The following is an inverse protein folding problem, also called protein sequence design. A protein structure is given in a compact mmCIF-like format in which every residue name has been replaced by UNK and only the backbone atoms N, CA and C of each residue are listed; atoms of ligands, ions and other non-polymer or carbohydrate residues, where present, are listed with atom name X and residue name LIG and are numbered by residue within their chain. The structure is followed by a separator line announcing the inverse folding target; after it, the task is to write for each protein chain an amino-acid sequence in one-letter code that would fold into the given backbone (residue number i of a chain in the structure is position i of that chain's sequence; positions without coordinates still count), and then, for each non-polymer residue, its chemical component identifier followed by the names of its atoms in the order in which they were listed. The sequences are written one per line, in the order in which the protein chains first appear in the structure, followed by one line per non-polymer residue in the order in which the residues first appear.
data_IF_731673450481
#
_entry.id   IF_731673450481
#
_cell.length_a   1.000
_cell.length_b   1.000
_cell.length_c   1.000
_cell.angle_alpha   90.00
_cell.angle_beta   90.00
_cell.angle_gamma   90.00
#
_symmetry.space_group_name_H-M   'P 1'
#
loop_
_entity.id
_entity.type
_entity.pdbx_description
1 polymer ?
#
# COMPACT_ATOMS: atom_id res chain seq x y z
N UNK A 1 -30.19 -7.25 -15.14
CA UNK A 1 -28.78 -6.48 -14.71
C UNK A 1 -27.94 -7.07 -14.78
N UNK A 2 -26.95 -6.52 -15.24
CA UNK A 2 -25.63 -7.45 -15.41
C UNK A 2 -25.09 -7.85 -14.30
N UNK A 3 -24.34 -9.21 -14.35
CA UNK A 3 -24.09 -9.76 -13.54
C UNK A 3 -22.69 -8.77 -12.69
N UNK A 4 -21.98 -7.96 -13.21
CA UNK A 4 -21.12 -7.18 -12.62
C UNK A 4 -22.25 -6.33 -11.41
N UNK A 5 -22.98 -5.61 -11.90
CA UNK A 5 -24.39 -4.83 -11.19
C UNK A 5 -24.78 -5.47 -9.96
N UNK A 6 -24.92 -7.00 -10.26
CA UNK A 6 -25.19 -7.51 -8.80
C UNK A 6 -23.97 -8.13 -8.01
N UNK A 7 -22.84 -8.16 -7.98
CA UNK A 7 -21.96 -8.47 -7.56
C UNK A 7 -21.74 -6.87 -7.00
N UNK A 8 -21.39 -5.95 -7.67
CA UNK A 8 -21.32 -4.71 -7.29
C UNK A 8 -22.38 -4.57 -5.63
N UNK A 9 -23.59 -4.54 -6.37
CA UNK A 9 -24.68 -4.58 -5.03
C UNK A 9 -24.52 -5.27 -3.81
N UNK A 10 -23.83 -6.76 -4.16
CA UNK A 10 -23.70 -7.57 -2.87
C UNK A 10 -22.33 -6.76 -2.00
N UNK A 11 -21.10 -6.66 -2.88
CA UNK A 11 -20.04 -6.03 -2.77
C UNK A 11 -20.64 -4.28 -1.64
N UNK A 12 -21.27 -3.83 -2.17
CA UNK A 12 -21.68 -2.62 -1.42
C UNK A 12 -22.38 -2.81 -0.49
N UNK A 13 -23.65 -3.96 -0.19
CA UNK A 13 -23.95 -4.55 1.04
C UNK A 13 -23.44 -4.64 1.81
N UNK A 14 -22.24 -5.87 1.68
CA UNK A 14 -21.14 -6.28 2.87
C UNK A 14 -20.69 -4.93 3.43
N UNK A 15 -20.40 -3.55 2.77
CA UNK A 15 -19.61 -2.64 3.42
C UNK A 15 -20.36 -1.61 4.41
N UNK A 16 -22.02 -1.85 3.69
CA UNK A 16 -23.00 -1.24 4.44
C UNK A 16 -23.08 -1.74 5.03
N UNK A 17 -23.38 -3.27 5.95
CA UNK A 17 -23.85 -4.17 6.87
C UNK A 17 -22.28 -4.07 7.88
N UNK A 18 -21.53 -4.17 7.32
CA UNK A 18 -19.71 -4.16 8.29
C UNK A 18 -18.72 -2.85 7.79
N UNK A 19 -19.05 -1.82 8.29
CA UNK A 19 -18.44 -1.04 7.51
C UNK A 19 -16.78 -1.10 7.58
N UNK A 20 -15.85 -1.14 6.47
CA UNK A 20 -14.61 -1.64 6.77
C UNK A 20 -13.25 -0.55 5.90
N UNK A 21 -12.13 0.04 6.77
CA UNK A 21 -11.58 -1.09 8.14
C UNK A 21 -12.32 -0.63 9.32
N UNK A 22 -12.56 -1.25 10.66
CA UNK A 22 -13.79 -1.25 11.33
C UNK A 22 -12.56 -0.45 12.53
N UNK A 23 -11.55 0.31 12.27
CA UNK A 23 -10.31 1.54 13.25
C UNK A 23 -11.59 2.00 14.21
N UNK A 24 -11.20 2.58 15.45
CA UNK A 24 -12.14 2.90 16.45
C UNK A 24 -11.85 4.89 15.67
N UNK A 25 -12.88 5.32 15.69
CA UNK A 25 -12.71 7.23 15.48
C UNK A 25 -12.04 7.61 16.97
N UNK A 26 -11.02 8.68 16.35
CA UNK A 26 -10.33 8.79 17.24
C UNK A 26 -10.19 10.98 17.42
N UNK A 27 -9.93 10.72 18.54
CA UNK A 27 -10.13 12.69 18.22
C UNK A 27 -8.76 13.35 18.33
N UNK A 28 -8.14 12.50 17.44
CA UNK A 28 -7.02 13.08 17.03
C UNK A 28 -6.20 12.60 16.05
N UNK A 29 -4.80 13.10 15.44
CA UNK A 29 -4.64 12.89 14.26
C UNK A 29 -3.85 11.45 14.02
N UNK A 30 -4.14 10.66 13.31
CA UNK A 30 -3.76 9.38 13.52
C UNK A 30 -2.00 9.34 13.23
N UNK A 31 -1.48 8.18 14.35
CA UNK A 31 -0.55 7.95 15.17
C UNK A 31 0.42 7.74 13.50
N UNK A 32 1.57 7.95 13.65
CA UNK A 32 2.66 7.56 13.04
C UNK A 32 2.45 7.81 11.71
N UNK A 33 3.03 7.40 10.74
CA UNK A 33 3.23 7.79 8.86
C UNK A 33 3.10 5.92 8.36
N UNK A 34 2.35 6.27 7.04
CA UNK A 34 2.80 5.13 5.77
C UNK A 34 3.48 6.10 5.07
N UNK A 35 4.62 5.50 4.32
CA UNK A 35 5.39 6.08 4.14
C UNK A 35 5.25 6.15 2.13
N UNK A 36 4.64 5.09 1.81
CA UNK A 36 3.98 5.11 0.74
C UNK A 36 2.61 5.82 0.70
N UNK A 37 2.18 6.55 1.76
CA UNK A 37 0.92 7.41 1.73
C UNK A 37 1.69 8.66 1.92
N UNK A 38 2.97 9.09 1.90
CA UNK A 38 3.20 10.25 1.73
C UNK A 38 3.90 10.41 0.27
N UNK A 39 3.78 11.78 -0.55
CA UNK A 39 4.16 11.84 -1.69
C UNK A 39 5.12 11.93 -2.18
N UNK A 40 5.75 12.95 -1.33
CA UNK A 40 7.74 13.16 -1.16
C UNK A 40 8.11 11.93 -1.11
N UNK A 41 7.46 10.93 0.38
CA UNK A 41 8.25 9.57 0.29
C UNK A 41 8.30 8.78 -0.66
N UNK A 42 7.27 8.48 -1.14
CA UNK A 42 6.45 7.30 -2.40
C UNK A 42 7.00 8.31 -3.24
N UNK A 43 7.54 9.35 -3.95
CA UNK A 43 7.83 9.90 -5.33
C UNK A 43 9.47 9.58 -4.94
N UNK A 44 10.28 9.93 -3.91
CA UNK A 44 11.59 9.12 -3.39
C UNK A 44 11.80 7.97 -3.94
N UNK A 45 11.08 7.12 -3.58
CA UNK A 45 11.09 5.82 -3.35
C UNK A 45 10.77 4.93 -4.67
N UNK A 46 9.99 6.14 -5.89
CA UNK A 46 9.74 5.14 -6.80
C UNK A 46 11.14 5.87 -8.09
N UNK A 47 11.27 6.95 -8.15
CA UNK A 47 11.94 8.24 -8.79
C UNK A 47 13.48 8.25 -8.44
N UNK A 48 13.94 8.00 -6.82
CA UNK A 48 15.08 8.17 -6.84
C UNK A 48 14.93 9.72 -6.19
N UNK A 49 14.28 10.86 -6.24
CA UNK A 49 14.42 11.72 -6.42
C UNK A 49 13.04 12.29 -5.26
N UNK A 50 13.47 13.56 -4.91
CA UNK A 50 12.19 14.56 -4.61
C UNK A 50 11.72 15.08 -5.63
N UNK A 51 10.13 15.25 -5.75
CA UNK A 51 9.22 15.79 -6.37
C UNK A 51 9.50 17.46 -6.67
N UNK A 52 9.01 17.84 -7.74
CA UNK A 52 9.34 19.37 -7.72
C UNK A 52 7.79 20.26 -6.73
N UNK A 53 7.27 19.42 -6.72
CA UNK A 53 5.64 20.11 -6.30
C UNK A 53 5.57 19.29 -4.70
N UNK A 54 4.42 19.91 -4.45
CA UNK A 54 4.19 19.07 -3.00
C UNK A 54 1.60 19.57 -3.17
N UNK A 55 1.82 20.65 -4.13
CA UNK A 55 0.13 21.04 -4.38
C UNK A 55 -0.30 20.45 -5.13
N UNK A 56 -0.19 19.01 -4.66
CA UNK A 56 -0.65 17.86 -5.61
C UNK A 56 -2.00 17.54 -6.11
N UNK A 57 -2.17 16.52 -6.53
CA UNK A 57 -4.10 16.01 -6.50
C UNK A 57 -3.63 14.49 -6.03
N UNK A 58 -4.65 14.07 -5.24
CA UNK A 58 -4.65 12.83 -4.82
C UNK A 58 -5.59 12.32 -4.88
N UNK A 59 -6.17 10.92 -5.45
CA UNK A 59 -7.05 9.60 -5.68
C UNK A 59 -6.87 8.98 -4.31
N UNK A 60 -7.50 8.82 -3.46
CA UNK A 60 -8.11 7.72 -2.86
C UNK A 60 -9.36 6.96 -3.09
N UNK A 61 -9.01 6.06 -3.81
CA UNK A 61 -9.53 4.81 -5.08
C UNK A 61 -10.32 3.46 -3.74
N UNK A 62 -11.68 4.16 -3.25
CA UNK A 62 -11.82 2.83 -2.47
C UNK A 62 -11.75 3.09 -0.93
N UNK A 63 -12.03 4.60 -0.14
CA UNK A 63 -11.53 4.88 0.73
C UNK A 63 -11.79 4.21 2.26
N UNK A 64 -13.01 3.30 1.95
CA UNK A 64 -13.62 2.88 2.95
C UNK A 64 -14.29 3.72 4.41
N UNK A 65 -13.64 3.19 5.45
CA UNK A 65 -14.20 4.18 6.60
C UNK A 65 -12.87 5.52 6.79
N UNK A 66 -12.30 5.76 5.71
CA UNK A 66 -11.24 6.47 5.47
C UNK A 66 -10.19 6.73 6.39
N UNK A 67 -9.73 5.52 6.96
CA UNK A 67 -8.26 5.43 7.65
C UNK A 67 -7.17 5.80 6.65
N UNK A 68 -7.23 5.44 5.48
CA UNK A 68 -6.05 5.87 4.87
C UNK A 68 -6.45 7.38 4.54
N UNK A 69 -7.38 8.02 4.11
CA UNK A 69 -8.08 9.11 3.56
C UNK A 69 -7.09 10.10 4.82
N UNK A 70 -7.32 9.73 5.97
CA UNK A 70 -6.85 10.38 7.12
C UNK A 70 -5.51 10.45 7.04
N UNK A 71 -4.82 9.53 6.82
CA UNK A 71 -3.03 9.81 6.98
C UNK A 71 -2.99 10.56 5.69
N UNK A 72 -3.39 10.41 4.33
CA UNK A 72 -3.26 10.75 3.27
C UNK A 72 -3.55 12.39 3.53
N UNK A 73 -4.24 13.02 4.52
CA UNK A 73 -5.03 14.16 5.01
C UNK A 73 -3.45 15.06 5.67
N UNK A 74 -3.09 14.10 6.63
CA UNK A 74 -2.12 14.27 7.33
C UNK A 74 -0.40 14.69 6.73
N UNK A 75 -0.65 13.39 5.92
CA UNK A 75 1.04 13.59 5.19
C UNK A 75 1.37 14.53 4.13
N UNK A 76 0.38 14.55 3.54
CA UNK A 76 0.12 15.77 2.32
C UNK A 76 -0.23 17.26 2.56
N UNK A 77 -0.36 17.94 3.67
CA UNK A 77 -1.02 18.94 4.18
C UNK A 77 -1.35 19.88 2.85
N UNK A 78 -0.70 19.88 1.71
CA UNK A 78 -1.21 21.05 0.70
C UNK A 78 -2.00 19.97 -1.05
N UNK A 79 -2.14 18.92 -0.60
CA UNK A 79 -2.49 18.33 -1.51
C UNK A 79 -4.47 18.63 -1.77
N UNK A 80 -4.78 18.35 -2.76
CA UNK A 80 -6.07 18.54 -3.12
C UNK A 80 -6.62 16.70 -3.42
N UNK A 81 -7.46 16.11 -2.25
CA UNK A 81 -8.18 14.96 -2.11
C UNK A 81 -9.24 14.78 -2.39
N UNK A 82 -9.38 13.67 -3.29
CA UNK A 82 -10.72 13.46 -3.66
C UNK A 82 -10.77 11.84 -3.06
N UNK A 83 -11.52 11.19 -2.49
CA UNK A 83 -12.19 10.27 -1.91
C UNK A 83 -13.10 9.49 -2.15
N UNK A 84 -13.08 8.27 -3.06
CA UNK A 84 -14.64 7.80 -3.24
C UNK A 84 -14.86 6.00 -2.73
N UNK A 85 -15.91 5.70 -2.95
CA UNK A 85 -16.55 4.59 -2.31
C UNK A 85 -17.53 4.28 -2.78
N UNK A 86 -18.02 3.12 -2.95
CA UNK A 86 -19.18 2.32 -3.07
C UNK A 86 -20.26 2.13 -1.73
N UNK A 87 -19.58 2.24 -0.53
CA UNK A 87 -20.56 2.49 0.69
C UNK A 87 -20.79 3.56 0.93
N UNK A 88 -21.98 4.08 1.03
CA UNK A 88 -22.48 5.07 1.72
C UNK A 88 -22.54 5.06 3.20
N UNK A 89 -22.23 4.00 4.08
CA UNK A 89 -21.91 4.33 5.60
C UNK A 89 -20.99 4.20 5.59
N UNK A 90 -19.78 3.60 4.61
CA UNK A 90 -18.08 4.18 4.99
C UNK A 90 -18.23 5.15 4.65
N UNK A 91 -18.26 5.68 3.64
CA UNK A 91 -18.42 7.44 3.43
C UNK A 91 -18.67 8.48 4.57
N UNK A 92 -19.88 7.58 4.99
CA UNK A 92 -20.29 8.87 6.52
C UNK A 92 -19.15 8.68 7.68
N UNK A 93 -18.84 7.34 8.07
CA UNK A 93 -17.58 7.20 8.90
C UNK A 93 -16.33 8.01 8.31
N UNK A 94 -16.31 7.50 6.95
CA UNK A 94 -15.10 8.29 6.79
C UNK A 94 -15.15 9.94 6.77
N UNK A 95 -15.92 10.53 6.84
CA UNK A 95 -16.04 11.82 6.77
C UNK A 95 -16.15 12.18 8.27
N UNK A 96 -16.39 11.28 8.70
CA UNK A 96 -16.34 11.72 10.80
C UNK A 96 -15.31 11.13 11.06
N UNK A 97 -14.82 10.81 10.64
CA UNK A 97 -13.22 10.06 11.06
C UNK A 97 -12.60 11.53 10.31
N UNK A 98 -12.48 12.09 9.60
CA UNK A 98 -11.48 13.27 9.17
C UNK A 98 -11.57 14.50 10.04
N UNK A 99 -13.24 14.44 10.11
CA UNK A 99 -13.56 15.40 11.30
C UNK A 99 -12.69 15.52 12.82
N UNK A 100 -13.43 14.42 13.30
CA UNK A 100 -12.57 14.21 14.45
C UNK A 100 -11.26 14.48 14.97
N UNK A 101 -10.50 13.58 14.22
CA UNK A 101 -8.84 13.71 14.45
C UNK A 101 -8.72 15.26 13.86
N UNK A 102 -9.44 15.84 13.18
CA UNK A 102 -9.13 17.53 13.42
C UNK A 102 -7.79 17.48 11.91
N UNK A 103 -7.46 16.20 11.44
CA UNK A 103 -7.20 16.55 10.11
C UNK A 103 -7.42 17.44 8.98
N UNK A 104 -8.48 17.46 8.84
CA UNK A 104 -9.58 18.07 7.99
C UNK A 104 -9.47 19.76 7.87
N UNK A 105 -8.94 19.75 9.22
CA UNK A 105 -9.23 21.34 10.20
C UNK A 105 -8.09 21.99 9.80
N UNK A 106 -6.94 20.99 9.73
CA UNK A 106 -5.52 21.67 9.20
C UNK A 106 -4.67 21.67 8.04
N UNK A 107 -5.62 20.58 7.65
CA UNK A 107 -5.17 20.37 5.81
C UNK A 107 -5.62 21.71 5.29
N UNK A 108 -4.62 22.45 4.11
CA UNK A 108 -4.60 23.31 3.09
C UNK A 108 -5.45 23.47 2.38
N UNK A 109 -5.34 22.00 1.54
CA UNK A 109 -5.51 21.70 0.01
C UNK A 109 -7.15 21.62 0.59
N UNK A 110 -7.88 20.90 -0.49
CA UNK A 110 -9.18 21.09 -0.53
C UNK A 110 -9.49 19.11 -0.16
N UNK A 111 -10.65 18.71 0.16
CA UNK A 111 -11.18 17.26 0.47
C UNK A 111 -12.23 17.22 -0.01
N UNK A 112 -12.82 16.21 -0.69
CA UNK A 112 -14.05 15.84 -1.55
C UNK A 112 -14.49 14.62 -1.53
N UNK A 113 -15.38 14.24 -0.80
CA UNK A 113 -15.76 12.72 -0.87
C UNK A 113 -17.17 12.20 -1.94
N UNK A 114 -16.96 11.31 -3.00
CA UNK A 114 -18.19 10.85 -3.66
C UNK A 114 -18.13 9.24 -3.30
N UNK A 115 -19.73 8.98 -3.82
CA UNK A 115 -20.06 7.63 -4.00
C UNK A 115 -19.95 7.19 -5.20
N UNK A 116 -19.10 6.67 -5.49
CA UNK A 116 -18.61 6.37 -7.12
C UNK A 116 -17.81 5.23 -6.62
N UNK A 117 -18.56 4.26 -7.57
CA UNK A 117 -17.41 3.15 -8.02
C UNK A 117 -16.23 2.93 -8.69
N UNK A 118 -15.51 2.84 -8.68
CA UNK A 118 -13.88 2.90 -9.28
C UNK A 118 -13.91 2.76 -10.52
N UNK A 119 -14.82 1.78 -11.17
CA UNK A 119 -14.95 1.95 -12.58
C UNK A 119 -15.72 3.15 -13.29
N UNK A 120 -15.61 3.91 -12.42
CA UNK A 120 -16.36 5.00 -13.06
C UNK A 120 -15.80 6.39 -12.23
N UNK A 121 -14.32 6.04 -11.83
CA UNK A 121 -13.40 7.14 -11.68
C UNK A 121 -13.46 7.97 -12.89
N UNK A 122 -13.41 7.49 -14.34
CA UNK A 122 -13.58 8.81 -15.59
C UNK A 122 -14.60 9.72 -15.47
N UNK A 123 -15.01 9.65 -14.63
CA UNK A 123 -16.40 10.84 -13.81
C UNK A 123 -15.55 11.95 -13.48
N UNK A 124 -14.19 11.67 -12.66
CA UNK A 124 -14.10 12.76 -11.87
C UNK A 124 -13.24 13.61 -12.88
N UNK A 125 -13.08 14.58 -12.64
CA UNK A 125 -12.58 16.12 -13.33
C UNK A 125 -10.69 16.07 -13.07
N UNK A 126 -10.39 16.36 -14.25
CA UNK A 126 -8.66 16.12 -14.07
C UNK A 126 -8.31 15.43 -14.13
N UNK A 127 -6.58 15.16 -14.09
CA UNK A 127 -5.87 13.85 -13.51
C UNK A 127 -5.33 14.30 -12.21
N UNK A 128 -4.85 12.76 -11.25
CA UNK A 128 -3.88 12.53 -10.44
C UNK A 128 -2.85 12.49 -10.33
N UNK A 129 -2.05 13.35 -9.50
CA UNK A 129 -0.18 13.22 -9.59
C UNK A 129 0.02 11.52 -8.68
N UNK A 130 -1.15 11.18 -7.36
CA UNK A 130 -1.11 10.16 -7.03
C UNK A 130 -2.51 9.24 -6.68
N UNK A 131 -2.50 8.16 -6.64
CA UNK A 131 -3.67 7.36 -6.38
C UNK A 131 -3.72 6.59 -5.77
N UNK A 132 -4.37 6.75 -4.80
CA UNK A 132 -4.03 5.20 -3.48
C UNK A 132 -4.82 4.23 -3.64
N UNK A 133 -5.41 3.22 -4.24
CA UNK A 133 -6.04 2.11 -4.05
C UNK A 133 -5.70 0.59 -3.62
N UNK A 134 -5.61 0.74 -2.02
CA UNK A 134 -5.52 -0.54 -1.11
C UNK A 134 -6.71 -1.07 -0.64
N UNK A 135 -6.47 -2.55 -0.93
CA UNK A 135 -7.72 -3.47 -0.42
C UNK A 135 -8.46 -3.14 -1.21
N UNK A 136 -8.92 -3.19 -2.52
CA UNK A 136 -10.02 -2.69 -3.45
C UNK A 136 -10.33 -3.10 -4.48
N UNK A 137 -8.86 -3.43 -5.44
CA UNK A 137 -9.09 -4.17 -6.81
C UNK A 137 -9.61 -5.34 -7.14
N UNK A 138 -9.62 -6.50 -6.19
CA UNK A 138 -9.91 -7.47 -5.82
C UNK A 138 -11.19 -7.81 -5.41
N UNK A 139 -11.82 -6.65 -4.98
CA UNK A 139 -13.32 -7.07 -4.66
C UNK A 139 -14.19 -6.17 -5.94
N UNK A 140 -13.69 -5.83 -7.25
CA UNK A 140 -14.36 -5.72 -8.49
C UNK A 140 -14.91 -6.98 -9.24
N UNK A 141 -16.32 -6.60 -9.41
CA UNK A 141 -16.70 -7.48 -10.35
C UNK A 141 -15.52 -7.98 -11.70
N UNK A 142 -14.83 -6.19 -12.42
CA UNK A 142 -14.43 -6.14 -13.44
C UNK A 142 -12.79 -5.54 -12.63
N UNK A 143 -11.90 -6.22 -12.00
CA UNK A 143 -10.69 -5.37 -11.49
C UNK A 143 -9.90 -5.00 -12.80
N UNK A 144 -9.99 -5.55 -14.16
CA UNK A 144 -9.39 -4.97 -15.04
C UNK A 144 -9.86 -3.49 -15.44
N UNK A 145 -11.03 -3.56 -15.66
CA UNK A 145 -12.15 -2.16 -15.85
C UNK A 145 -11.72 -1.20 -14.58
N UNK A 146 -11.34 -1.79 -13.71
CA UNK A 146 -11.24 -0.54 -12.64
C UNK A 146 -9.63 -0.46 -12.62
N UNK A 147 -8.56 -1.10 -12.88
CA UNK A 147 -7.29 -0.39 -12.60
C UNK A 147 -7.36 0.52 -14.20
N UNK A 148 -7.74 -0.16 -15.43
CA UNK A 148 -7.75 1.06 -16.39
C UNK A 148 -8.48 2.09 -16.24
N UNK A 149 -9.77 2.35 -15.37
CA UNK A 149 -10.48 3.19 -15.22
C UNK A 149 -9.13 4.68 -14.48
N UNK A 150 -8.84 3.61 -13.17
CA UNK A 150 -7.47 4.60 -12.61
C UNK A 150 -6.45 5.03 -12.97
N UNK A 151 -5.80 4.52 -14.38
CA UNK A 151 -4.71 4.82 -15.17
C UNK A 151 -5.02 5.77 -15.73
N UNK A 152 -6.10 5.72 -16.32
CA UNK A 152 -6.61 7.37 -17.38
C UNK A 152 -6.88 7.94 -16.71
N UNK A 153 -6.59 8.49 -15.14
CA UNK A 153 -7.24 10.04 -14.11
C UNK A 153 -5.34 9.53 -14.13
N UNK A 154 -4.38 9.18 -14.00
CA UNK A 154 -3.24 9.20 -13.22
C UNK A 154 -2.60 10.10 -14.42
N UNK A 155 -2.14 11.22 -13.86
CA UNK A 155 -1.08 12.29 -14.86
C UNK A 155 0.30 11.80 -14.87
N UNK A 156 0.91 12.19 -16.33
CA UNK A 156 1.99 11.84 -16.57
C UNK A 156 2.83 12.06 -15.71
N UNK A 157 3.98 11.16 -15.50
CA UNK A 157 4.54 10.96 -13.99
C UNK A 157 4.04 10.87 -12.65
N UNK A 158 2.89 10.51 -12.69
CA UNK A 158 2.33 10.25 -11.90
C UNK A 158 2.33 8.56 -11.41
N UNK A 159 1.90 8.41 -10.10
CA UNK A 159 2.34 7.19 -9.34
C UNK A 159 0.78 6.38 -8.78
N UNK A 160 0.93 5.41 -9.08
CA UNK A 160 -0.52 4.40 -8.67
C UNK A 160 0.25 3.26 -7.61
N UNK A 161 -0.23 3.56 -6.09
CA UNK A 161 0.02 2.64 -5.33
C UNK A 161 -1.09 1.23 -5.49
N UNK A 162 -0.75 0.38 -5.11
CA UNK A 162 -1.73 -1.03 -5.03
C UNK A 162 -1.27 -1.98 -3.79
N UNK A 163 -2.89 -2.17 -3.61
CA UNK A 163 -2.59 -3.47 -2.33
C UNK A 163 -3.54 -4.60 -2.90
N UNK A 164 -3.17 -5.39 -3.25
CA UNK A 164 -4.36 -6.86 -3.41
C UNK A 164 -3.86 -7.89 -3.00
N UNK A 165 -5.29 -9.20 -3.11
CA UNK A 165 -4.65 -10.27 -2.25
C UNK A 165 -3.93 -11.27 -3.22
N UNK A 166 -2.81 -12.10 -2.21
CA UNK A 166 -2.56 -13.11 -2.97
C UNK A 166 -2.51 -14.71 -2.35
N UNK A 167 -3.03 -15.12 -3.59
CA UNK A 167 -3.56 -16.62 -3.59
C UNK A 167 -2.91 -17.49 -2.28
N UNK A 168 -1.72 -17.82 -2.79
CA UNK A 168 -0.75 -18.72 -2.21
C UNK A 168 -0.52 -18.68 -0.83
N UNK A 169 -0.89 -17.22 0.12
CA UNK A 169 -0.53 -17.07 1.31
C UNK A 169 -1.78 -16.70 2.32
N UNK A 170 -3.47 -16.79 1.31
CA UNK A 170 -4.75 -17.06 1.84
C UNK A 170 -5.47 -17.87 1.39
N UNK A 171 -4.84 -19.16 1.00
CA UNK A 171 -5.33 -20.45 0.23
C UNK A 171 -6.38 -20.92 1.57
N UNK A 172 -6.34 -21.15 2.59
CA UNK A 172 -6.96 -21.42 3.65
C UNK A 172 -7.95 -20.74 3.88
N UNK A 173 -8.13 -19.22 3.88
CA UNK A 173 -9.34 -18.24 3.42
C UNK A 173 -10.15 -18.57 2.82
N UNK A 174 -9.98 -18.77 1.45
CA UNK A 174 -10.70 -19.04 0.22
C UNK A 174 -11.50 -20.46 0.87
N UNK A 175 -10.92 -21.67 0.97
CA UNK A 175 -11.21 -22.93 1.82
C UNK A 175 -12.94 -22.45 3.00
N UNK A 176 -12.37 -21.17 3.65
CA UNK A 176 -12.87 -20.86 4.83
C UNK A 176 -14.54 -20.23 4.46
N UNK A 177 -14.44 -19.92 3.46
CA UNK A 177 -15.07 -18.94 2.62
C UNK A 177 -15.96 -20.02 2.18
N UNK A 178 -15.70 -20.79 1.06
CA UNK A 178 -16.40 -21.69 0.73
C UNK A 178 -17.11 -22.83 1.42
N UNK A 179 -16.48 -23.16 2.60
CA UNK A 179 -17.28 -23.71 3.66
C UNK A 179 -18.29 -23.30 4.68
N UNK A 180 -18.24 -22.03 4.28
CA UNK A 180 -19.09 -20.91 5.03
C UNK A 180 -20.89 -20.73 4.04
N UNK A 181 -20.39 -20.74 2.78
CA UNK A 181 -21.36 -20.71 2.12
C UNK A 181 -21.49 -21.93 1.87
N UNK A 182 -21.55 -23.08 1.79
CA UNK A 182 -22.13 -24.11 1.76
C UNK A 182 -22.95 -24.57 3.01
N UNK A 183 -22.47 -23.80 4.53
CA UNK A 183 -23.69 -24.17 5.62
C UNK A 183 -24.34 -22.94 5.47
N UNK A 184 -24.20 -21.94 4.72
CA UNK A 184 -25.72 -20.82 4.53
C UNK A 184 -26.45 -21.51 3.57
N UNK A 185 -26.35 -21.65 2.59
CA UNK A 185 -27.36 -22.53 1.61
C UNK A 185 -28.34 -21.43 1.52
N UNK A 186 -29.72 -21.21 1.58
CA UNK A 186 -30.33 -20.62 1.04
C UNK A 186 -30.41 -19.03 1.51
N UNK A 187 -29.72 -18.83 2.74
CA UNK A 187 -29.00 -17.68 3.55
C UNK A 187 -28.07 -17.13 2.80
N UNK A 188 -27.63 -17.42 1.90
CA UNK A 188 -25.87 -17.12 0.75
C UNK A 188 -26.28 -15.40 0.96
N UNK A 189 -25.48 -14.45 0.74
CA UNK A 189 -25.79 -13.05 1.15
C UNK A 189 -26.34 -12.39 2.10
N UNK A 190 -26.24 -12.89 3.43
CA UNK A 190 -26.89 -12.73 4.73
C UNK A 190 -25.62 -12.78 6.08
N UNK A 191 -24.77 -11.67 5.50
CA UNK A 191 -23.76 -11.53 5.86
C UNK A 191 -23.27 -11.39 7.60
N UNK A 192 -24.48 -10.96 8.35
CA UNK A 192 -24.45 -11.81 9.70
C UNK A 192 -24.81 -12.77 10.30
N UNK A 193 -25.69 -13.69 9.29
CA UNK A 193 -25.57 -15.35 9.40
C UNK A 193 -24.33 -15.78 9.31
N UNK A 194 -23.47 -15.46 8.12
CA UNK A 194 -22.14 -15.56 7.54
C UNK A 194 -21.11 -15.82 8.66
N UNK A 195 -21.00 -14.58 9.14
CA UNK A 195 -20.06 -14.12 10.22
C UNK A 195 -20.39 -14.78 11.37
N UNK A 196 -21.58 -15.29 11.78
CA UNK A 196 -22.21 -16.13 13.19
C UNK A 196 -21.89 -17.88 12.53
N UNK A 197 -21.94 -18.05 11.39
CA UNK A 197 -21.36 -19.79 10.93
C UNK A 197 -19.77 -19.47 11.06
N UNK A 198 -19.52 -18.90 10.18
CA UNK A 198 -17.95 -18.97 10.37
C UNK A 198 -17.09 -19.18 11.85
N UNK A 199 -17.79 -18.13 12.50
CA UNK A 199 -17.28 -18.29 14.10
C UNK A 199 -17.66 -19.16 14.38
N UNK A 200 -18.97 -19.91 14.49
CA UNK A 200 -19.27 -21.51 14.97
C UNK A 200 -18.71 -22.44 14.39
N UNK A 201 -17.92 -22.58 12.81
CA UNK A 201 -17.29 -23.33 12.67
C UNK A 201 -15.51 -23.28 12.69
N UNK A 202 -14.93 -22.40 13.43
CA UNK A 202 -14.21 -22.42 13.86
C UNK A 202 -13.91 -22.67 15.39
N UNK A 203 -15.30 -22.43 16.21
CA UNK A 203 -15.22 -22.83 17.31
C UNK A 203 -15.12 -24.50 17.32
N UNK A 204 -15.75 -25.15 16.46
CA UNK A 204 -16.14 -26.47 16.43
C UNK A 204 -14.96 -27.32 15.59
N UNK A 205 -13.78 -26.92 15.07
CA UNK A 205 -13.06 -27.55 14.43
C UNK A 205 -11.90 -27.77 15.62
N UNK A 206 -11.85 -29.69 14.91
CA UNK A 206 -10.70 -29.99 16.08
C UNK A 206 -9.00 -29.02 16.65
N UNK A 207 -8.75 -29.16 17.32
CA UNK A 207 -7.48 -28.06 17.93
C UNK A 207 -6.49 -28.50 16.80
N UNK A 208 -6.08 -29.82 16.53
CA UNK A 208 -5.32 -30.15 15.19
C UNK A 208 -5.63 -29.56 13.89
N UNK A 209 -6.89 -29.18 13.24
CA UNK A 209 -6.94 -28.58 12.10
C UNK A 209 -6.03 -27.49 11.65
N UNK A 210 -6.08 -27.66 10.64
CA UNK A 210 -4.38 -27.01 9.68
C UNK A 210 -5.34 -25.26 9.26
N UNK A 211 -6.60 -25.26 9.15
CA UNK A 211 -6.88 -23.73 8.79
C UNK A 211 -7.11 -23.26 10.18
N UNK A 212 -7.49 -23.90 11.55
CA UNK A 212 -7.89 -23.60 12.74
C UNK A 212 -6.49 -22.28 12.89
N UNK A 213 -5.23 -23.69 12.76
CA UNK A 213 -3.95 -23.24 13.47
C UNK A 213 -3.18 -21.83 12.36
N UNK A 214 -3.81 -22.10 11.60
CA UNK A 214 -3.13 -20.88 10.48
C UNK A 214 -4.30 -19.54 10.92
N UNK A 215 -5.58 -19.93 11.55
CA UNK A 215 -6.43 -18.87 12.09
C UNK A 215 -5.60 -18.33 13.12
N UNK A 216 -5.03 -19.01 14.39
CA UNK A 216 -4.58 -18.66 15.45
C UNK A 216 -3.42 -18.19 15.51
N UNK A 217 -2.29 -18.29 15.02
CA UNK A 217 -1.18 -17.93 14.32
C UNK A 217 -1.03 -17.19 13.54
N UNK A 218 -1.69 -16.53 12.62
CA UNK A 218 -1.58 -15.65 11.55
C UNK A 218 -2.42 -14.10 11.69
N UNK A 219 -3.86 -14.62 11.77
CA UNK A 219 -4.83 -13.63 11.69
C UNK A 219 -5.56 -13.18 12.74
N UNK A 220 -5.46 -13.97 14.47
CA UNK A 220 -6.01 -13.63 15.74
C UNK A 220 -6.65 -12.79 15.50
N UNK A 221 -4.90 -11.79 15.57
CA UNK A 221 -4.75 -10.48 16.46
C UNK A 221 -5.79 -9.60 15.35
N UNK A 222 -5.81 -9.76 14.13
CA UNK A 222 -6.50 -9.01 12.50
C UNK A 222 -8.13 -9.14 12.79
N UNK A 223 -8.40 -10.52 13.40
CA UNK A 223 -9.77 -10.97 12.86
C UNK A 223 -10.85 -11.51 14.05
N UNK A 224 -10.72 -10.14 15.13
CA UNK A 224 -11.44 -10.15 16.54
C UNK A 224 -12.88 -9.45 16.19
N UNK A 225 -12.67 -8.58 15.26
CA UNK A 225 -14.30 -7.83 15.12
C UNK A 225 -14.95 -8.74 13.82
N UNK A 226 -16.08 -8.05 13.76
CA UNK A 226 -17.20 -9.09 13.13
C UNK A 226 -17.46 -8.31 11.64
N UNK A 227 -16.74 -7.17 11.79
CA UNK A 227 -16.35 -6.30 10.45
C UNK A 227 -14.77 -7.31 9.87
N UNK A 228 -14.06 -6.98 10.34
CA UNK A 228 -12.31 -7.81 10.14
C UNK A 228 -12.96 -9.22 9.79
N UNK A 229 -13.36 -9.70 10.33
CA UNK A 229 -14.34 -11.34 10.01
C UNK A 229 -15.45 -11.33 8.76
N UNK A 230 -15.99 -10.64 8.41
CA UNK A 230 -17.37 -10.06 7.39
C UNK A 230 -15.74 -10.21 5.82
N UNK A 231 -15.11 -9.09 6.20
CA UNK A 231 -14.16 -8.44 5.22
C UNK A 231 -13.44 -9.81 4.31
N UNK A 232 -12.86 -10.44 5.50
CA UNK A 232 -12.18 -11.85 5.69
C UNK A 232 -12.62 -12.96 5.15
N UNK A 233 -13.55 -13.81 5.54
CA UNK A 233 -14.23 -15.09 5.81
C UNK A 233 -15.66 -14.71 5.04
N UNK A 234 -16.12 -14.02 4.78
CA UNK A 234 -18.00 -13.93 4.28
C UNK A 234 -18.03 -12.90 2.52
N UNK A 235 -16.80 -12.23 2.45
CA UNK A 235 -16.82 -11.30 1.32
C UNK A 235 -17.54 -12.24 -0.14
N UNK A 236 -18.51 -11.37 -0.84
CA UNK A 236 -19.42 -12.07 -1.52
C UNK A 236 -18.70 -11.67 -3.06
N UNK A 237 -17.41 -11.15 -2.93
CA UNK A 237 -16.45 -11.11 -4.05
C UNK A 237 -14.98 -11.09 -4.61
N UNK A 238 -13.91 -11.72 -4.38
CA UNK A 238 -12.33 -11.71 -3.76
C UNK A 238 -11.73 -12.57 -5.10
N UNK A 239 -11.12 -11.46 -5.94
CA UNK A 239 -10.27 -12.18 -6.72
C UNK A 239 -8.82 -12.35 -5.76
N UNK A 240 -8.29 -13.82 -5.47
CA UNK A 240 -7.00 -13.56 -5.40
C UNK A 240 -5.86 -14.01 -6.39
N UNK A 241 -4.93 -13.30 -6.72
CA UNK A 241 -3.66 -13.20 -7.53
C UNK A 241 -2.48 -13.96 -7.01
N UNK A 242 -2.23 -15.01 -8.35
CA UNK A 242 -0.55 -15.20 -8.18
C UNK A 242 0.25 -14.47 -9.09
N UNK A 243 1.54 -14.20 -9.21
CA UNK A 243 2.66 -13.60 -10.01
C UNK A 243 1.88 -13.45 -11.42
N UNK A 244 1.28 -14.42 -11.78
CA UNK A 244 1.29 -14.29 -13.07
C UNK A 244 -0.14 -13.58 -13.29
N UNK A 245 -1.49 -14.29 -12.82
CA UNK A 245 -2.65 -13.38 -12.92
C UNK A 245 -2.65 -11.44 -12.47
N UNK A 246 -1.79 -11.62 -11.39
CA UNK A 246 -0.99 -10.36 -11.10
C UNK A 246 -0.58 -9.36 -12.09
N UNK A 247 0.53 -9.31 -13.12
CA UNK A 247 0.58 -9.22 -14.02
C UNK A 247 0.01 -8.91 -15.01
N UNK A 248 -0.61 -10.21 -15.06
CA UNK A 248 -2.12 -9.72 -16.56
C UNK A 248 -2.64 -8.40 -16.24
N UNK A 249 -2.96 -8.10 -14.57
CA UNK A 249 -3.81 -7.08 -14.38
C UNK A 249 -2.89 -5.71 -14.34
N UNK A 250 -1.50 -5.59 -13.93
CA UNK A 250 -0.57 -4.89 -14.25
C UNK A 250 -0.55 -4.15 -15.76
N UNK A 251 -0.50 -5.08 -16.59
CA UNK A 251 0.10 -5.13 -18.07
C UNK A 251 -1.87 -4.57 -18.07
N UNK A 252 -2.76 -5.04 -18.31
CA UNK A 252 -3.85 -3.95 -18.79
C UNK A 252 -4.13 -2.98 -18.28
N UNK A 253 -3.28 -2.17 -17.43
CA UNK A 253 -3.66 -1.28 -16.66
C UNK A 253 -2.66 0.09 -18.29
N UNK A 254 -1.74 -0.51 -18.85
CA UNK A 254 -0.79 0.17 -19.37
C UNK A 254 0.06 1.16 -18.98
N UNK A 255 0.62 0.89 -17.35
CA UNK A 255 1.46 1.50 -17.07
C UNK A 255 2.66 0.85 -16.69
N UNK A 256 3.52 1.84 -16.40
CA UNK A 256 5.39 1.30 -15.52
C UNK A 256 4.94 0.00 -14.79
N UNK A 257 5.09 -0.86 -14.35
CA UNK A 257 5.56 -1.14 -12.97
C UNK A 257 7.25 -1.03 -12.63
N UNK A 258 6.80 -0.05 -11.74
CA UNK A 258 8.20 0.58 -10.89
C UNK A 258 8.49 -0.66 -9.92
N UNK A 259 8.01 -1.33 -9.17
CA UNK A 259 8.16 -2.27 -8.30
C UNK A 259 7.56 -2.66 -7.13
N UNK A 260 8.04 -3.66 -6.23
CA UNK A 260 6.95 -3.50 -5.13
C UNK A 260 7.30 -2.90 -3.94
N UNK A 261 6.76 -2.87 -2.96
CA UNK A 261 7.02 -1.73 -1.80
C UNK A 261 7.83 -2.07 -1.15
N UNK A 262 8.11 -3.58 -1.05
CA UNK A 262 9.06 -4.50 0.25
C UNK A 262 9.57 -5.25 -0.42
N UNK A 263 10.57 -4.38 -1.49
CA UNK A 263 12.07 -5.17 -3.00
C UNK A 263 12.83 -6.46 -1.78
N UNK A 264 12.65 -6.22 -0.39
CA UNK A 264 13.85 -6.99 0.09
C UNK A 264 13.10 -8.61 0.20
N UNK A 265 11.79 -8.54 0.13
CA UNK A 265 11.03 -10.03 0.13
C UNK A 265 11.62 -10.43 -1.20
N UNK A 266 11.54 -9.62 -2.08
CA UNK A 266 11.88 -10.62 -3.78
C UNK A 266 13.19 -11.12 -3.78
N UNK A 267 14.01 -10.57 -2.89
CA UNK A 267 15.39 -11.25 -3.51
C UNK A 267 15.60 -12.92 -3.32
N UNK A 268 15.91 -13.22 -4.26
CA UNK A 268 15.70 -14.82 -4.26
C UNK A 268 17.03 -15.63 -3.41
N UNK A 269 18.55 -14.88 -3.05
CA UNK A 269 19.30 -14.88 -1.99
C UNK A 269 18.83 -15.37 -0.88
N UNK A 270 17.91 -15.07 -0.33
CA UNK A 270 17.11 -15.32 1.09
C UNK A 270 16.32 -16.54 1.16
N UNK A 271 15.74 -17.78 -0.14
CA UNK A 271 15.73 -18.77 -0.14
C UNK A 271 16.62 -19.66 -0.92
N UNK A 272 17.37 -19.35 -1.74
CA UNK A 272 18.55 -20.39 -2.54
C UNK A 272 19.72 -19.82 -2.49
N UNK A 273 19.96 -18.85 -1.82
CA UNK A 273 21.63 -18.03 -1.75
C UNK A 273 22.52 -19.54 -0.82
N UNK A 274 22.26 -20.57 -0.46
CA UNK A 274 23.17 -21.09 0.03
C UNK A 274 23.59 -22.15 -1.21
N UNK A 275 22.40 -22.03 -2.44
CA UNK A 275 23.00 -22.81 -3.70
C UNK A 275 23.98 -21.88 -4.77
N UNK A 276 24.72 -21.79 -4.40
CA UNK A 276 25.43 -20.81 -5.60
C UNK A 276 24.85 -22.03 -7.20
N UNK A 277 24.84 -22.98 -7.48
CA UNK A 277 24.58 -23.75 -8.90
C UNK A 277 22.87 -23.03 -8.70
N UNK A 278 21.93 -23.54 -7.28
CA UNK A 278 20.66 -22.91 -7.49
C UNK A 278 20.38 -21.50 -8.01
N UNK A 279 21.28 -20.62 -7.63
CA UNK A 279 21.64 -18.83 -8.14
C UNK A 279 22.39 -18.90 -9.50
N UNK A 280 22.90 -19.62 -9.81
CA UNK A 280 23.23 -19.58 -11.60
C UNK A 280 22.32 -19.77 -12.48
N UNK A 281 21.26 -20.99 -12.15
CA UNK A 281 20.11 -21.14 -12.64
C UNK A 281 19.00 -19.88 -12.85
N UNK A 282 18.78 -19.33 -11.78
CA UNK A 282 17.86 -18.29 -11.18
C UNK A 282 18.63 -17.34 -12.49
N UNK A 283 19.38 -16.53 -12.34
CA UNK A 283 20.24 -15.43 -13.21
C UNK A 283 19.56 -15.51 -14.36
N UNK A 284 19.78 -16.36 -15.47
CA UNK A 284 18.84 -16.78 -16.19
C UNK A 284 17.47 -16.98 -17.00
N UNK A 285 16.81 -16.35 -15.19
CA UNK A 285 15.47 -16.38 -15.38
C UNK A 285 14.78 -14.79 -15.83
N UNK A 286 14.06 -14.22 -16.64
CA UNK A 286 13.51 -13.01 -16.56
C UNK A 286 13.43 -12.77 -14.91
N UNK A 287 12.55 -11.38 -14.99
CA UNK A 287 12.31 -10.71 -13.78
C UNK A 287 11.10 -11.51 -13.05
N UNK A 288 9.96 -11.20 -14.26
CA UNK A 288 8.67 -11.86 -13.81
C UNK A 288 8.92 -13.14 -12.98
N UNK A 289 9.87 -14.07 -14.36
CA UNK A 289 9.60 -15.42 -13.35
C UNK A 289 10.28 -15.88 -12.17
N UNK A 290 11.49 -14.51 -11.92
CA UNK A 290 12.42 -14.39 -10.40
C UNK A 290 11.42 -14.13 -9.62
N UNK A 291 9.85 -13.26 -9.87
CA UNK A 291 9.14 -12.97 -9.01
C UNK A 291 8.12 -14.47 -8.84
N UNK A 292 7.70 -14.92 -9.95
CA UNK A 292 7.09 -16.17 -10.12
C UNK A 292 8.20 -17.16 -8.95
N UNK A 293 8.98 -17.30 -8.96
CA UNK A 293 9.95 -18.26 -8.07
C UNK A 293 9.85 -18.28 -6.70
N UNK A 294 9.96 -17.08 -5.98
CA UNK A 294 10.14 -16.56 -5.35
C UNK A 294 8.70 -16.94 -4.36
N UNK A 295 7.63 -16.35 -5.03
CA UNK A 295 6.25 -16.96 -4.58
C UNK A 295 6.02 -17.91 -4.22
N UNK A 296 6.50 -19.09 -5.53
CA UNK A 296 6.30 -19.92 -5.56
C UNK A 296 6.92 -20.84 -3.99
N UNK A 297 8.54 -20.34 -3.70
CA UNK A 297 9.18 -20.69 -2.62
C UNK A 297 8.88 -20.23 -1.27
N UNK A 298 8.22 -18.96 -1.08
CA UNK A 298 7.64 -18.42 0.15
C UNK A 298 6.15 -17.78 -0.09
N UNK A 299 5.45 -19.43 0.37
CA UNK A 299 3.84 -19.02 -0.22
C UNK A 299 3.36 -18.40 1.12
N UNK A 300 3.94 -17.98 2.38
CA UNK A 300 3.90 -16.49 3.04
C UNK A 300 3.31 -14.84 2.67
N UNK A 301 3.23 -14.87 1.69
CA UNK A 301 2.89 -13.75 1.19
C UNK A 301 1.58 -14.10 0.72
N UNK A 302 0.50 -12.91 1.41
CA UNK A 302 -0.66 -13.15 2.04
C UNK A 302 -1.41 -11.44 1.07
N UNK A 303 -0.01 -10.48 0.51
CA UNK A 303 -0.28 -9.59 -0.26
C UNK A 303 0.10 -9.42 -1.32
N UNK A 304 0.17 -8.53 -2.77
CA UNK A 304 0.98 -7.63 -3.26
C UNK A 304 0.57 -6.26 -3.20
N UNK A 305 1.47 -5.63 -2.62
CA UNK A 305 2.21 -4.24 -2.42
C UNK A 305 2.95 -3.32 -3.29
N UNK A 306 2.26 -2.48 -4.51
CA UNK A 306 3.35 -2.10 -5.51
C UNK A 306 3.35 -0.35 -5.92
N UNK A 307 4.13 0.02 -6.86
CA UNK A 307 4.05 1.02 -7.61
C UNK A 307 3.59 0.75 -9.17
N UNK A 308 2.43 1.59 -9.58
CA UNK A 308 2.69 1.59 -11.16
C UNK A 308 2.64 3.44 -10.96
N UNK A 309 3.51 3.54 -12.79
CA UNK A 309 4.10 4.87 -12.94
C UNK A 309 3.12 5.19 -14.38
N UNK A 310 3.06 6.43 -14.64
CA UNK A 310 2.32 6.87 -16.00
C UNK A 310 3.80 7.72 -16.44
N UNK A 311 4.42 6.97 -17.86
CA UNK A 311 5.02 7.66 -18.37
C UNK A 311 4.58 9.47 -18.93
N UNK A 312 5.87 10.17 -19.24
CA UNK A 312 7.37 10.06 -18.71
C UNK A 312 7.21 10.25 -17.03
N UNK A 313 8.34 9.29 -17.05
CA UNK A 313 9.41 9.05 -15.33
C UNK A 313 10.44 9.59 -15.24
N UNK A 314 10.39 10.82 -14.94
CA UNK A 314 11.70 11.50 -14.08
C UNK A 314 12.60 10.38 -13.07
N UNK A 315 13.38 9.74 -13.53
CA UNK A 315 14.01 9.11 -12.47
C UNK A 315 15.40 9.90 -12.41
N UNK A 316 16.15 9.79 -11.12
CA UNK A 316 17.23 10.31 -10.50
C UNK A 316 18.71 9.34 -10.96
N UNK A 317 19.71 9.29 -10.95
CA UNK A 317 20.61 8.59 -10.96
C UNK A 317 22.04 8.96 -10.62
N UNK A 318 22.42 8.97 -9.04
CA UNK A 318 23.00 9.46 -8.17
C UNK A 318 24.26 8.49 -8.04
N UNK A 319 24.83 8.21 -9.06
CA UNK A 319 26.10 6.84 -8.85
C UNK A 319 27.18 7.70 -9.13
N UNK A 320 26.61 9.05 -9.75
CA UNK A 320 28.15 9.91 -10.45
C UNK A 320 27.93 10.56 -9.12
N UNK A 321 30.03 10.64 -8.79
CA UNK A 321 30.36 11.51 -7.33
C UNK A 321 30.22 13.24 -8.10
N UNK A 322 30.27 13.86 -8.85
CA UNK A 322 30.03 15.18 -8.94
C UNK A 322 28.45 15.52 -8.79
N UNK A 323 27.64 14.56 -9.55
CA UNK A 323 25.74 14.75 -9.75
C UNK A 323 25.41 14.53 -8.23
N UNK A 324 26.10 13.51 -7.65
CA UNK A 324 25.91 13.42 -5.79
C UNK A 324 26.22 14.80 -4.94
N UNK A 325 27.31 15.55 -5.62
CA UNK A 325 28.20 16.70 -3.95
C UNK A 325 27.09 18.06 -4.77
N UNK A 326 26.61 17.82 -6.17
CA UNK A 326 25.85 19.01 -6.70
C UNK A 326 24.44 18.69 -5.79
N UNK A 327 24.14 17.54 -5.41
CA UNK A 327 23.07 17.79 -5.12
C UNK A 327 22.25 18.11 -3.84
N UNK A 328 20.77 18.94 -3.72
CA UNK A 328 20.23 19.16 -2.46
C UNK A 328 19.90 17.99 -1.68
N UNK A 329 20.21 18.03 0.03
CA UNK A 329 19.89 16.80 0.82
C UNK A 329 18.82 17.56 1.69
N UNK A 330 17.77 16.34 1.70
CA UNK A 330 16.68 16.65 2.77
C UNK A 330 16.73 15.40 3.75
N UNK A 331 16.28 15.56 5.19
CA UNK A 331 16.02 13.93 5.90
C UNK A 331 14.61 13.55 5.29
N UNK A 332 14.70 12.56 5.13
CA UNK A 332 13.63 11.90 4.59
C UNK A 332 12.50 12.00 5.66
N UNK A 333 11.29 12.59 5.16
CA UNK A 333 9.37 13.04 5.85
C UNK A 333 9.54 12.19 7.17
N UNK A 334 9.29 10.72 6.74
CA UNK A 334 8.92 9.59 7.55
C UNK A 334 10.18 8.99 7.61
N UNK A 335 10.67 9.43 8.71
CA UNK A 335 12.13 8.73 9.27
C UNK A 335 11.80 8.75 10.91
N UNK A 336 11.10 7.64 11.57
CA UNK A 336 10.35 7.67 12.83
C UNK A 336 11.76 8.04 13.99
N UNK A 337 11.34 8.88 15.23
CA UNK A 337 12.39 8.80 15.94
C UNK A 337 13.12 10.39 15.87
N UNK A 338 13.10 10.66 14.54
CA UNK A 338 13.99 11.76 14.40
C UNK A 338 13.37 13.04 15.00
N UNK A 339 14.27 14.17 15.68
CA UNK A 339 15.44 13.91 15.78
C UNK A 339 16.01 13.22 16.58
N UNK A 340 17.39 12.37 16.44
CA UNK A 340 17.63 11.35 17.19
C UNK A 340 19.02 10.04 16.41
N UNK A 341 20.01 9.88 17.31
CA UNK A 341 20.74 8.91 16.47
C UNK A 341 20.14 7.57 16.13
N UNK A 342 19.24 7.10 17.01
CA UNK A 342 18.80 5.80 16.76
C UNK A 342 17.11 6.00 16.25
N UNK A 343 17.04 5.75 14.68
CA UNK A 343 15.69 6.16 14.68
C UNK A 343 15.34 4.60 13.94
N UNK A 344 14.10 4.77 12.90
CA UNK A 344 13.74 3.45 12.56
C UNK A 344 13.83 4.28 10.84
N UNK A 345 13.93 3.34 9.99
CA UNK A 345 13.72 3.29 8.57
C UNK A 345 12.56 3.24 8.60
N UNK A 346 12.37 3.37 7.02
CA UNK A 346 11.25 3.45 5.70
C UNK A 346 10.10 1.81 6.21
N UNK A 347 10.91 1.05 6.23
CA UNK A 347 10.79 -0.70 6.80
C UNK A 347 10.44 -0.82 8.74
N UNK A 348 10.32 0.58 9.21
CA UNK A 348 10.50 0.59 10.65
C UNK A 348 11.66 -0.54 11.05
N UNK A 349 12.79 -0.82 10.62
CA UNK A 349 13.85 -1.58 11.15
C UNK A 349 14.85 -0.60 11.80
N UNK A 350 15.11 -0.65 13.07
CA UNK A 350 16.21 0.22 13.84
C UNK A 350 17.63 0.47 13.11
N UNK A 351 17.86 1.49 12.96
CA UNK A 351 19.53 1.98 12.40
C UNK A 351 20.00 2.78 13.45
N UNK A 352 21.00 2.52 13.71
CA UNK A 352 22.05 3.21 14.58
C UNK A 352 22.80 4.13 13.81
N UNK A 353 23.21 5.43 13.53
CA UNK A 353 23.46 6.37 12.99
C UNK A 353 24.95 6.46 13.56
N UNK A 354 26.22 6.60 13.05
CA UNK A 354 27.15 6.85 13.76
C UNK A 354 27.52 8.95 13.86
N UNK A 355 28.23 9.44 14.77
CA UNK A 355 28.00 10.30 15.01
C UNK A 355 27.96 11.32 13.79
N UNK A 356 28.84 10.95 13.14
CA UNK A 356 29.26 11.88 11.48
C UNK A 356 28.01 11.78 11.04
N UNK A 357 27.32 10.80 10.23
CA UNK A 357 25.79 9.94 10.12
C UNK A 357 24.84 10.99 10.50
N UNK A 358 24.49 11.38 11.98
CA UNK A 358 23.52 12.18 12.62
C UNK A 358 24.30 13.17 12.43
N UNK A 359 25.42 14.43 12.59
CA UNK A 359 25.37 15.47 12.19
C UNK A 359 25.22 15.59 11.15
N UNK A 360 25.63 14.86 9.90
CA UNK A 360 25.43 14.90 8.69
C UNK A 360 23.71 15.06 8.06
N UNK A 361 22.78 14.12 8.60
CA UNK A 361 21.43 14.39 8.70
C UNK A 361 20.71 15.72 9.20
N UNK A 362 21.24 16.16 10.42
CA UNK A 362 20.89 17.62 10.85
C UNK A 362 21.40 18.76 10.18
N UNK A 363 22.22 18.82 9.52
CA UNK A 363 22.63 19.39 7.96
C UNK A 363 21.91 19.35 6.80
N UNK A 364 20.82 18.43 6.82
CA UNK A 364 20.06 18.53 5.33
C UNK A 364 18.86 18.94 5.58
N UNK A 365 18.97 20.39 5.43
CA UNK A 365 17.64 21.30 5.76
C UNK A 365 17.12 21.26 4.33
N UNK A 366 17.74 21.05 3.27
CA UNK A 366 16.90 21.19 1.92
C UNK A 366 17.46 22.68 1.22
N UNK A 367 18.42 23.16 1.82
CA UNK A 367 19.06 24.37 1.07
C UNK A 367 20.31 23.83 0.94
N UNK A 368 21.25 23.36 1.77
CA UNK A 368 22.67 22.82 1.54
C UNK A 368 22.79 21.58 0.48
N UNK A 369 23.73 21.57 -0.54
CA UNK A 369 24.17 20.65 -1.01
C UNK A 369 24.81 19.03 -0.27
N UNK A 370 24.80 18.30 -0.75
CA UNK A 370 25.48 16.88 -0.33
C UNK A 370 27.28 17.58 -0.30
N UNK A 371 27.65 18.28 -0.89
CA UNK A 371 29.53 18.59 -1.03
C UNK A 371 29.32 19.77 0.08
N UNK A 372 28.33 20.47 0.43
CA UNK A 372 28.84 21.80 1.40
C UNK A 372 28.29 21.64 2.60
N UNK A 373 27.52 20.21 2.82
CA UNK A 373 27.62 19.59 3.91
C UNK A 373 28.85 18.07 4.31
N UNK A 374 29.17 17.91 3.34
CA UNK A 374 30.40 17.27 3.51
C UNK A 374 31.41 17.66 3.64
N UNK A 375 31.76 19.39 3.52
CA UNK A 375 32.88 19.74 3.41
C UNK A 375 33.12 20.69 5.04
N UNK A 376 31.80 20.45 6.19
CA UNK A 376 31.58 20.84 7.26
C UNK A 376 31.78 19.09 7.93
N UNK A 377 31.42 17.97 7.94
CA UNK A 377 31.32 16.79 8.68
C UNK A 377 32.18 15.68 8.09
N UNK A 378 32.55 16.15 7.02
CA UNK A 378 33.69 14.84 6.61
C UNK A 378 32.95 13.32 6.69
N UNK A 379 32.24 12.93 6.16
CA UNK A 379 31.40 11.79 6.08
C UNK A 379 31.71 11.02 5.23
N UNK A 380 31.63 11.66 3.92
CA UNK A 380 32.42 10.98 2.22
C UNK A 380 31.06 10.54 1.70
N UNK A 381 31.60 10.58 0.27
CA UNK A 381 30.31 10.34 -0.72
C UNK A 381 29.87 8.63 -0.59
N UNK A 382 30.45 8.05 -0.18
CA UNK A 382 30.58 6.81 0.15
C UNK A 382 29.28 6.39 1.26
N UNK A 383 29.28 6.98 2.29
CA UNK A 383 28.41 7.02 3.42
C UNK A 383 27.28 7.54 3.04
N UNK A 384 27.03 8.63 2.50
CA UNK A 384 26.12 9.90 1.77
C UNK A 384 25.60 8.67 0.89
N UNK A 385 25.46 8.20 -0.38
CA UNK A 385 24.93 6.97 -0.90
C UNK A 385 24.20 5.85 -0.22
N UNK A 386 25.24 5.52 1.41
CA UNK A 386 24.42 3.99 2.03
C UNK A 386 23.27 4.98 2.62
N UNK A 387 23.34 5.97 3.12
CA UNK A 387 22.22 6.99 4.03
C UNK A 387 20.70 6.98 2.74
N UNK A 388 21.07 7.37 1.67
CA UNK A 388 20.39 7.71 0.44
C UNK A 388 19.60 5.93 0.03
N UNK A 389 20.34 4.89 -0.42
CA UNK A 389 19.80 3.42 -0.47
C UNK A 389 18.91 3.18 0.84
N UNK A 390 19.15 3.75 2.22
CA UNK A 390 18.36 3.38 3.16
C UNK A 390 17.59 4.37 3.21
N UNK A 391 16.95 4.89 2.27
CA UNK A 391 16.02 5.74 2.22
C UNK A 391 16.14 6.98 3.72
N UNK A 392 17.23 7.34 3.99
CA UNK A 392 17.16 8.03 5.35
C UNK A 392 17.29 9.41 5.13
N UNK A 393 17.84 10.36 3.57
CA UNK A 393 17.78 11.27 3.14
C UNK A 393 16.91 11.29 1.77
N UNK A 394 16.54 12.33 1.38
CA UNK A 394 16.07 12.66 -0.05
C UNK A 394 16.99 13.22 -0.55
N UNK A 395 17.25 13.37 -2.08
CA UNK A 395 18.07 14.02 -3.04
C UNK A 395 17.06 14.92 -3.97
N UNK A 396 17.48 16.05 -4.30
CA UNK A 396 16.51 17.03 -5.60
C UNK A 396 17.81 17.59 -6.05
#
# INVERSE_FOLDING_TARGET
MSDDATIRTAVQRLYNTYPFPPEPLLDEPPPGYNWRWNWIAAYNFCCHRKPEREDIRILDAGCGTGAGTEYLLALNPFANIVAIDISEKALEIAKERCNRSGVALKHRGSLAFHHLPLESATNLPGEFDLINCVGVLHHLPDPIKGIQSLAQKLAPGGLLHIFVYAQLGRWEIQLMQSAIALLQGDRRGDYKDGVAVGREIFASLPENNRILKREKERWSMENHRDESFADMYVHPREVDYNIDTLFQLIDASGLAFIGFSNPSYWQLERLLGKSPELMARAQNLGERERYRLTELLDPEITHYEFFLAKPPILTADWSGDQVLENAVAEVHPCLYGWPSASVLDYDYRPVNLSEREFAFLQACDGRLTVGEIDAQVALGLTAVRSLQQRQLLILS
#
